data_IF_509212325121
#
_entry.id   IF_509212325121
#
_cell.length_a   1.000
_cell.length_b   1.000
_cell.length_c   1.000
_cell.angle_alpha   90.00
_cell.angle_beta   90.00
_cell.angle_gamma   90.00
#
_symmetry.space_group_name_H-M   'P 1'
#
loop_
_entity.id
_entity.type
_entity.pdbx_description
1 polymer ?
#
# COMPACT_ATOMS: atom_id res chain seq x y z
N UNK A 1 -25.08 -37.22 6.71
CA UNK A 1 -24.19 -36.40 7.62
C UNK A 1 -23.23 -35.75 5.85
N UNK A 2 -22.91 -36.46 5.09
CA UNK A 2 -22.01 -35.87 4.19
C UNK A 2 -23.20 -34.78 3.50
N UNK A 3 -23.95 -34.74 2.63
CA UNK A 3 -24.59 -34.08 2.32
C UNK A 3 -25.13 -32.68 3.15
N UNK A 4 -25.56 -32.88 4.13
CA UNK A 4 -25.71 -31.81 5.21
C UNK A 4 -24.59 -30.92 4.87
N UNK A 5 -23.23 -31.55 5.41
CA UNK A 5 -22.12 -30.89 5.69
C UNK A 5 -21.54 -30.41 4.06
N UNK A 6 -21.73 -31.22 3.35
CA UNK A 6 -21.79 -30.13 1.45
C UNK A 6 -22.15 -28.69 1.12
N UNK A 7 -23.75 -29.38 2.14
CA UNK A 7 -24.50 -27.93 1.82
C UNK A 7 -24.53 -26.47 2.59
N UNK A 8 -23.57 -27.26 3.97
CA UNK A 8 -23.09 -25.84 4.65
C UNK A 8 -22.11 -25.20 4.17
N UNK A 9 -21.38 -26.23 3.61
CA UNK A 9 -19.54 -25.80 3.17
C UNK A 9 -19.81 -24.90 1.91
N UNK A 10 -20.93 -25.16 0.97
CA UNK A 10 -20.97 -24.02 -0.11
C UNK A 10 -21.91 -23.49 -0.21
N UNK A 11 -23.53 -23.93 0.74
CA UNK A 11 -24.25 -23.48 0.63
C UNK A 11 -24.41 -21.90 1.57
N UNK A 12 -23.35 -21.93 2.78
CA UNK A 12 -23.16 -20.78 3.69
C UNK A 12 -22.29 -19.69 2.77
N UNK A 13 -20.71 -20.27 1.82
CA UNK A 13 -20.47 -19.14 1.21
C UNK A 13 -21.17 -18.85 -0.16
N UNK A 14 -21.66 -19.70 -0.42
CA UNK A 14 -23.12 -19.20 -2.01
C UNK A 14 -23.87 -18.24 -1.38
N UNK A 15 -24.82 -18.37 -0.35
CA UNK A 15 -25.78 -17.75 0.31
C UNK A 15 -24.76 -15.99 0.79
N UNK A 16 -24.01 -16.37 1.31
CA UNK A 16 -22.54 -14.94 2.04
C UNK A 16 -22.65 -13.90 0.34
N UNK A 17 -22.07 -14.37 -0.69
CA UNK A 17 -21.83 -13.80 -2.33
C UNK A 17 -23.22 -13.15 -2.52
N UNK A 18 -24.43 -14.14 -2.20
CA UNK A 18 -25.73 -13.71 -2.72
C UNK A 18 -26.25 -12.64 -1.87
N UNK A 19 -26.24 -12.76 -0.67
CA UNK A 19 -26.42 -11.35 0.06
C UNK A 19 -25.83 -10.05 0.31
N UNK A 20 -24.48 -10.68 0.26
CA UNK A 20 -23.70 -9.49 0.09
C UNK A 20 -23.63 -8.36 -0.45
N UNK A 21 -23.81 -6.68 -0.38
CA UNK A 21 -23.92 -5.80 -1.68
C UNK A 21 -22.47 -5.75 -2.22
N UNK A 22 -22.57 -5.59 -3.95
CA UNK A 22 -21.57 -5.12 -4.72
C UNK A 22 -21.27 -3.81 -3.74
N UNK A 23 -19.71 -3.76 -4.36
CA UNK A 23 -19.13 -2.29 -4.26
C UNK A 23 -19.71 -1.02 -4.75
N UNK A 24 -20.42 -1.28 -5.91
CA UNK A 24 -21.38 -0.25 -6.19
C UNK A 24 -22.58 0.05 -5.47
N UNK A 25 -23.61 -0.44 -5.26
CA UNK A 25 -24.35 -0.59 -4.14
C UNK A 25 -23.95 -0.32 -2.61
N UNK A 26 -23.13 -0.47 -2.45
CA UNK A 26 -22.41 -0.06 -1.16
C UNK A 26 -22.00 1.24 -1.45
N UNK A 27 -21.01 1.81 -2.07
CA UNK A 27 -20.83 3.28 -2.45
C UNK A 27 -21.95 3.96 -2.60
N UNK A 28 -23.06 3.71 -3.13
CA UNK A 28 -24.15 4.12 -3.25
C UNK A 28 -24.97 4.56 -2.16
N UNK A 29 -24.61 3.58 -0.97
CA UNK A 29 -25.15 3.69 0.42
C UNK A 29 -24.28 4.83 1.83
N UNK A 30 -23.14 5.63 0.45
CA UNK A 30 -21.90 6.41 1.14
C UNK A 30 -23.04 7.74 1.53
N UNK A 31 -22.23 8.71 2.66
CA UNK A 31 -23.00 10.09 2.39
C UNK A 31 -22.06 10.70 1.50
N UNK A 32 -22.63 11.81 0.68
CA UNK A 32 -21.74 12.45 -0.34
C UNK A 32 -20.38 13.10 -0.17
N UNK A 33 -19.96 13.35 1.33
CA UNK A 33 -18.40 13.45 1.58
C UNK A 33 -17.61 12.15 1.26
N UNK A 34 -18.40 11.06 1.62
CA UNK A 34 -17.24 9.90 1.53
C UNK A 34 -17.38 9.67 -0.22
N UNK A 35 -18.34 9.64 -0.71
CA UNK A 35 -18.42 8.69 -1.75
C UNK A 35 -17.18 10.14 -2.56
N UNK A 36 -17.36 11.44 -2.31
CA UNK A 36 -16.51 12.46 -3.35
C UNK A 36 -14.79 11.93 -3.08
N UNK A 37 -14.60 11.43 -2.22
CA UNK A 37 -13.75 11.11 -1.64
C UNK A 37 -12.97 9.45 -1.87
N UNK A 38 -14.05 9.00 -2.09
CA UNK A 38 -13.65 7.29 -2.99
C UNK A 38 -13.45 7.86 -3.95
N UNK A 39 -14.01 8.54 -4.85
CA UNK A 39 -13.72 8.99 -6.14
C UNK A 39 -12.45 9.70 -6.08
N UNK A 40 -12.21 10.53 -5.54
CA UNK A 40 -10.81 11.15 -5.52
C UNK A 40 -10.08 10.25 -5.51
N UNK A 41 -9.69 9.46 -4.32
CA UNK A 41 -8.66 8.37 -3.77
C UNK A 41 -8.99 7.09 -4.95
N UNK A 42 -9.66 6.96 -5.75
CA UNK A 42 -10.08 5.64 -6.16
C UNK A 42 -8.89 5.14 -7.11
N UNK A 43 -7.57 6.28 -7.27
CA UNK A 43 -7.18 5.52 -8.18
C UNK A 43 -5.72 5.27 -7.84
N UNK A 44 -5.60 6.01 -6.19
CA UNK A 44 -4.67 6.30 -5.54
C UNK A 44 -4.77 4.75 -4.72
N UNK A 45 -5.85 4.24 -4.56
CA UNK A 45 -6.39 2.78 -3.88
C UNK A 45 -6.16 1.91 -4.71
N UNK A 46 -6.63 1.96 -5.52
CA UNK A 46 -6.03 0.86 -7.26
C UNK A 46 -4.57 0.91 -7.19
N UNK A 47 -3.57 1.87 -7.16
CA UNK A 47 -2.22 1.84 -7.15
C UNK A 47 -1.68 1.31 -6.20
N UNK A 48 -2.30 1.52 -4.97
CA UNK A 48 -1.24 0.96 -3.57
C UNK A 48 -1.36 -0.88 -3.90
N UNK A 49 -3.22 -1.07 -4.30
CA UNK A 49 -3.35 -2.47 -4.13
C UNK A 49 -2.32 -3.17 -4.94
N UNK A 50 -2.22 -2.76 -6.31
CA UNK A 50 -1.47 -2.95 -7.25
C UNK A 50 0.02 -3.39 -6.94
N UNK A 51 0.95 -2.05 -6.06
CA UNK A 51 2.02 -2.56 -5.90
C UNK A 51 2.27 -3.17 -3.96
N UNK A 52 1.00 -3.46 -3.44
CA UNK A 52 0.92 -4.49 -2.57
C UNK A 52 1.19 -6.21 -3.23
N UNK A 53 0.52 -5.91 -3.78
CA UNK A 53 0.65 -7.31 -4.40
C UNK A 53 1.78 -7.50 -5.49
N UNK A 54 2.22 -6.38 -6.11
CA UNK A 54 3.76 -6.94 -6.66
C UNK A 54 4.46 -6.96 -5.69
N UNK A 55 5.04 -6.20 -4.29
CA UNK A 55 5.45 -6.60 -3.33
C UNK A 55 5.41 -8.01 -2.39
N UNK A 56 4.03 -8.74 -2.28
CA UNK A 56 3.77 -9.61 -1.89
C UNK A 56 4.42 -10.89 -2.98
N UNK A 57 4.05 -10.52 -4.01
CA UNK A 57 5.03 -12.08 -5.33
C UNK A 57 6.04 -11.40 -5.51
N UNK A 58 6.77 -10.83 -5.12
CA UNK A 58 8.70 -10.37 -4.83
C UNK A 58 8.91 -11.13 -3.17
N UNK A 59 8.08 -10.74 -2.23
CA UNK A 59 8.34 -11.77 -0.96
C UNK A 59 8.27 -13.22 -0.70
N UNK A 60 7.26 -13.74 -1.57
CA UNK A 60 6.60 -15.19 -1.65
C UNK A 60 7.86 -15.41 -2.38
N UNK A 61 9.28 -15.13 -3.17
CA UNK A 61 10.13 -15.72 -3.60
C UNK A 61 11.14 -16.47 -2.42
N UNK A 62 11.01 -15.52 -1.39
CA UNK A 62 11.69 -16.14 -0.42
C UNK A 62 11.37 -17.29 0.32
N UNK A 63 12.55 -18.19 0.68
CA UNK A 63 11.76 -18.80 1.95
C UNK A 63 11.66 -18.80 2.89
N UNK A 64 11.90 -17.35 3.40
CA UNK A 64 11.66 -16.44 4.70
C UNK A 64 9.97 -16.38 5.15
N UNK A 65 9.75 -16.73 5.72
CA UNK A 65 7.91 -15.88 6.38
C UNK A 65 8.03 -14.80 5.71
N UNK A 66 6.88 -14.49 5.06
CA UNK A 66 6.89 -12.90 4.61
C UNK A 66 6.76 -11.66 5.54
N UNK A 67 6.53 -11.89 6.74
CA UNK A 67 6.45 -10.74 7.00
C UNK A 67 8.37 -10.39 8.40
N UNK A 68 8.84 -11.46 7.92
CA UNK A 68 10.72 -11.24 8.00
C UNK A 68 11.05 -10.82 6.79
N UNK A 69 10.80 -11.08 5.69
CA UNK A 69 11.18 -10.59 4.48
C UNK A 69 10.58 -9.34 4.07
N UNK A 70 9.26 -8.57 4.87
CA UNK A 70 8.47 -7.29 4.95
C UNK A 70 9.43 -6.42 5.69
N UNK A 71 9.86 -6.71 6.88
CA UNK A 71 10.53 -6.47 8.14
C UNK A 71 11.97 -6.03 7.23
N UNK A 72 12.67 -6.96 6.82
CA UNK A 72 13.86 -6.72 6.30
C UNK A 72 13.67 -5.45 5.45
N UNK A 73 12.93 -5.57 4.35
CA UNK A 73 12.87 -4.74 3.02
C UNK A 73 12.61 -3.47 3.75
N UNK A 74 11.48 -3.41 4.58
CA UNK A 74 11.56 -1.88 5.77
C UNK A 74 12.35 -0.96 6.34
N UNK A 75 13.10 -2.03 6.91
CA UNK A 75 14.67 -1.47 7.53
C UNK A 75 15.76 -1.14 6.76
N UNK A 76 15.70 -1.51 5.47
CA UNK A 76 16.52 -1.01 4.29
C UNK A 76 16.05 -0.08 3.71
N UNK A 77 15.03 0.12 2.99
CA UNK A 77 14.43 1.39 2.82
C UNK A 77 14.31 2.72 3.95
N UNK A 78 14.66 2.34 5.55
CA UNK A 78 14.82 3.42 6.54
C UNK A 78 16.24 3.56 6.17
N UNK A 79 17.10 2.85 5.93
CA UNK A 79 18.45 3.04 5.92
C UNK A 79 18.91 3.89 4.92
N UNK A 80 18.03 3.71 3.24
CA UNK A 80 18.50 4.24 2.67
C UNK A 80 18.08 5.76 2.14
N UNK A 81 16.59 5.76 2.70
CA UNK A 81 16.17 7.23 3.22
C UNK A 81 17.43 8.45 4.07
N UNK A 82 17.41 7.57 5.16
CA UNK A 82 18.50 8.39 6.29
C UNK A 82 19.50 8.40 5.01
N UNK A 83 19.81 8.08 4.79
CA UNK A 83 21.44 8.11 3.68
C UNK A 83 20.93 8.93 2.41
N UNK A 84 20.15 9.21 2.40
CA UNK A 84 19.55 9.92 0.96
C UNK A 84 19.25 11.75 1.19
N UNK A 85 18.76 11.44 2.75
CA UNK A 85 18.47 12.89 3.26
C UNK A 85 19.93 13.51 3.83
N UNK A 86 20.85 12.44 4.43
CA UNK A 86 22.14 13.23 4.56
C UNK A 86 23.03 13.70 3.47
N UNK A 87 23.31 12.71 2.03
CA UNK A 87 23.55 13.74 0.88
C UNK A 87 23.22 14.53 0.34
N UNK A 88 21.60 14.46 0.70
CA UNK A 88 20.76 15.77 0.03
C UNK A 88 21.02 17.04 1.16
N UNK A 89 21.77 16.87 2.39
CA UNK A 89 22.00 17.97 3.34
C UNK A 89 22.95 18.43 3.06
N UNK A 90 23.94 17.22 2.66
CA UNK A 90 25.37 17.98 2.31
C UNK A 90 25.22 18.75 0.69
N UNK A 91 24.43 18.15 -0.01
CA UNK A 91 24.53 19.32 -1.43
C UNK A 91 24.27 20.44 -1.23
N UNK A 92 23.12 20.41 -0.40
CA UNK A 92 22.31 21.83 0.09
C UNK A 92 23.47 22.66 1.00
N UNK A 93 24.28 22.38 2.11
CA UNK A 93 25.29 23.02 2.72
C UNK A 93 26.38 23.49 1.56
N UNK A 94 26.91 22.17 0.54
CA UNK A 94 27.48 22.40 -0.91
C UNK A 94 27.16 24.01 -1.26
N UNK A 95 26.00 23.87 -2.27
CA UNK A 95 25.04 24.88 -2.64
C UNK A 95 25.24 26.01 -1.84
N UNK A 96 24.95 26.06 -0.55
CA UNK A 96 24.94 27.65 0.21
C UNK A 96 26.10 28.19 0.27
N UNK A 97 26.99 27.38 0.34
CA UNK A 97 28.67 27.58 0.68
C UNK A 97 29.25 28.40 -1.09
N UNK A 98 28.41 27.57 -2.03
CA UNK A 98 29.17 28.20 -3.63
C UNK A 98 28.02 29.48 -3.55
N UNK A 99 27.06 29.51 -3.16
CA UNK A 99 26.45 30.81 -3.24
C UNK A 99 26.90 31.94 -2.58
N UNK A 100 27.61 31.81 -1.49
CA UNK A 100 28.22 32.41 -0.45
C UNK A 100 29.64 33.20 -0.97
N UNK A 101 30.40 32.53 -1.73
CA UNK A 101 31.46 33.07 -2.50
C UNK A 101 31.15 33.23 -3.45
N UNK A 102 30.32 33.47 -4.37
CA UNK A 102 30.29 34.25 -5.44
C UNK A 102 29.14 35.39 -5.33
N UNK A 103 28.24 35.51 -3.78
CA UNK A 103 27.97 37.20 -3.52
C UNK A 103 29.08 37.95 -2.46
N UNK A 104 30.36 37.91 -2.61
CA UNK A 104 30.93 38.44 -2.16
C UNK A 104 31.10 38.87 -0.96
N UNK A 105 31.05 38.07 0.24
CA UNK A 105 30.76 38.41 1.73
C UNK A 105 31.87 37.50 2.41
#
# INVERSE_FOLDING_TARGET
>A
MAVVGTVVCVGGPALTIWLQPTDEELFKRYNPELQKKSLERRYEKQKEFDDFVTQLKEYSKSDKPIWIVQEEAARKAKEEKLREDFLGAEEKKRRQEALRKETGL
#
